data_IF_168197123678
#
_entry.id   IF_168197123678
#
_cell.length_a   1.000
_cell.length_b   1.000
_cell.length_c   1.000
_cell.angle_alpha   90.00
_cell.angle_beta   90.00
_cell.angle_gamma   90.00
#
_symmetry.space_group_name_H-M   'P 1'
#
loop_
_entity.id
_entity.type
_entity.pdbx_description
1 polymer ?
#
# COMPACT_ATOMS: atom_id res chain seq x y z
N UNK A 1 -30.19 -19.24 -7.65
CA UNK A 1 -29.80 -17.94 -8.24
C UNK A 1 -28.03 -17.95 -7.66
N UNK A 2 -27.17 -17.98 -8.71
CA UNK A 2 -26.21 -18.10 -8.32
C UNK A 2 -25.25 -16.71 -7.98
N UNK A 3 -24.72 -17.45 -6.93
CA UNK A 3 -23.51 -15.86 -5.82
C UNK A 3 -22.55 -15.53 -7.05
N UNK A 4 -22.06 -15.63 -8.29
CA UNK A 4 -21.09 -15.25 -8.57
C UNK A 4 -21.55 -14.81 -10.01
N UNK A 5 -21.28 -12.85 -9.20
CA UNK A 5 -21.52 -11.69 -9.53
C UNK A 5 -19.52 -11.62 -10.81
N UNK A 6 -19.35 -12.52 -10.90
CA UNK A 6 -17.75 -12.64 -11.21
C UNK A 6 -18.20 -13.70 -12.60
N UNK A 7 -19.14 -12.95 -13.51
CA UNK A 7 -19.31 -13.69 -15.11
C UNK A 7 -18.58 -12.67 -16.26
N UNK A 8 -17.58 -12.27 -16.53
CA UNK A 8 -17.66 -12.51 -18.17
C UNK A 8 -16.51 -13.36 -18.03
N UNK A 9 -16.45 -14.19 -19.14
CA UNK A 9 -16.20 -15.31 -19.80
C UNK A 9 -15.34 -15.13 -20.77
N UNK A 10 -15.26 -13.84 -21.11
CA UNK A 10 -14.63 -13.13 -22.20
C UNK A 10 -12.83 -12.68 -22.37
N UNK A 11 -12.22 -13.49 -22.67
CA UNK A 11 -10.41 -13.37 -22.28
C UNK A 11 -9.98 -11.63 -22.77
N UNK A 12 -9.96 -11.43 -21.51
CA UNK A 12 -9.48 -9.89 -21.99
C UNK A 12 -8.07 -9.96 -22.84
N UNK A 13 -8.71 -8.62 -23.88
CA UNK A 13 -7.37 -8.65 -24.74
C UNK A 13 -6.33 -7.22 -24.50
N UNK A 14 -7.61 -6.30 -23.10
CA UNK A 14 -6.59 -4.91 -22.84
C UNK A 14 -6.68 -5.06 -21.54
N UNK A 15 -5.28 -4.48 -21.01
CA UNK A 15 -5.07 -4.12 -19.42
C UNK A 15 -6.08 -3.19 -18.58
N UNK A 16 -7.52 -3.20 -18.73
CA UNK A 16 -8.56 -2.20 -18.47
C UNK A 16 -9.93 -3.19 -17.66
N UNK A 17 -9.91 -2.73 -16.84
CA UNK A 17 -10.82 -3.17 -15.48
C UNK A 17 -11.77 -1.95 -15.43
N UNK A 18 -13.17 -1.96 -15.46
CA UNK A 18 -14.02 -1.59 -14.49
C UNK A 18 -15.10 -2.67 -13.96
N UNK A 19 -14.80 -2.30 -12.51
CA UNK A 19 -15.52 -3.66 -11.93
C UNK A 19 -16.90 -2.70 -11.02
N UNK A 20 -18.14 -2.64 -12.30
CA UNK A 20 -19.51 -2.41 -11.53
C UNK A 20 -20.28 -3.46 -10.61
N UNK A 21 -20.87 -2.93 -9.15
CA UNK A 21 -21.21 -3.62 -8.74
C UNK A 21 -22.76 -3.43 -8.65
N UNK A 22 -23.19 -4.47 -8.81
CA UNK A 22 -25.09 -5.20 -7.97
C UNK A 22 -25.46 -3.98 -7.06
N UNK A 23 -24.36 -4.02 -6.24
CA UNK A 23 -25.01 -3.71 -4.66
C UNK A 23 -24.99 -1.53 -5.44
N UNK A 24 -25.70 -0.83 -5.18
CA UNK A 24 -25.45 0.72 -5.68
C UNK A 24 -24.52 1.35 -4.02
N UNK A 25 -23.58 2.22 -4.73
CA UNK A 25 -23.09 3.03 -4.10
C UNK A 25 -24.13 4.03 -3.15
N UNK A 26 -23.89 4.19 -2.00
CA UNK A 26 -24.18 4.71 -0.47
C UNK A 26 -24.36 6.31 -1.04
N UNK A 27 -24.80 7.20 -1.13
CA UNK A 27 -24.16 8.99 -0.88
C UNK A 27 -24.34 8.95 0.35
N UNK A 28 -23.82 8.47 1.50
CA UNK A 28 -24.35 9.20 2.62
C UNK A 28 -22.75 9.09 3.26
N UNK A 29 -22.87 10.10 4.32
CA UNK A 29 -21.96 10.50 5.07
C UNK A 29 -21.48 9.31 6.16
N UNK A 30 -20.11 8.85 6.87
CA UNK A 30 -20.31 7.94 7.96
C UNK A 30 -21.82 7.97 8.90
N UNK A 31 -21.53 9.27 9.52
CA UNK A 31 -22.70 9.84 10.23
C UNK A 31 -23.39 9.73 10.16
N UNK A 32 -24.23 9.65 8.33
CA UNK A 32 -25.62 9.40 8.24
C UNK A 32 -25.74 7.99 8.17
N UNK A 33 -25.09 7.19 7.67
CA UNK A 33 -25.03 5.89 7.79
C UNK A 33 -25.49 5.39 9.63
N UNK A 34 -24.65 5.86 10.37
CA UNK A 34 -25.09 5.99 11.71
C UNK A 34 -26.12 6.07 12.29
N UNK A 35 -26.50 7.14 12.01
CA UNK A 35 -27.72 8.03 12.67
C UNK A 35 -29.31 6.71 12.08
N UNK A 36 -29.06 6.32 10.88
CA UNK A 36 -29.96 5.55 10.06
C UNK A 36 -30.26 4.46 11.10
N UNK A 37 -28.94 3.57 11.09
CA UNK A 37 -28.55 2.68 11.46
C UNK A 37 -29.31 2.27 13.41
N UNK A 38 -29.10 3.25 14.01
CA UNK A 38 -29.22 3.65 15.11
C UNK A 38 -30.78 3.76 15.64
N UNK A 39 -31.05 4.56 14.60
CA UNK A 39 -32.79 4.91 14.55
C UNK A 39 -33.21 2.96 14.23
N UNK A 40 -32.92 2.17 13.55
CA UNK A 40 -33.44 1.01 13.19
C UNK A 40 -32.67 -0.51 13.79
N UNK A 41 -31.39 -0.05 14.40
CA UNK A 41 -31.32 -1.34 15.33
C UNK A 41 -30.62 -0.55 16.92
N UNK A 42 -31.33 -0.18 17.76
CA UNK A 42 -30.72 1.14 18.18
C UNK A 42 -29.71 -0.15 19.54
N UNK A 43 -30.64 -1.37 19.94
CA UNK A 43 -29.86 -2.10 21.27
C UNK A 43 -28.88 -3.04 20.65
N UNK A 44 -28.52 -3.30 18.98
CA UNK A 44 -27.75 -4.06 18.75
C UNK A 44 -26.38 -3.59 18.53
N UNK A 45 -25.51 -4.60 19.04
CA UNK A 45 -23.65 -4.30 19.35
C UNK A 45 -23.32 -3.82 18.23
N UNK A 46 -22.30 -2.83 17.97
CA UNK A 46 -22.01 -2.18 16.48
C UNK A 46 -20.54 -1.71 16.85
N UNK A 47 -19.87 -1.27 18.00
CA UNK A 47 -18.67 -1.40 18.26
C UNK A 47 -17.85 -1.92 19.51
N UNK A 48 -17.14 -2.42 19.26
CA UNK A 48 -16.55 -2.81 20.58
C UNK A 48 -14.93 -2.82 20.22
N UNK A 49 -14.12 -2.06 21.08
CA UNK A 49 -13.06 -2.07 21.64
C UNK A 49 -12.24 -2.60 22.73
N UNK A 50 -11.89 -4.18 22.19
CA UNK A 50 -11.68 -5.43 23.69
C UNK A 50 -10.41 -4.42 24.32
N UNK A 51 -9.25 -4.01 23.73
CA UNK A 51 -8.11 -3.31 24.96
C UNK A 51 -8.52 -2.61 25.91
N UNK A 52 -9.90 -1.26 26.14
CA UNK A 52 -10.16 -0.89 26.47
C UNK A 52 -11.48 -1.15 27.55
N UNK A 53 -11.93 -2.68 27.74
CA UNK A 53 -13.25 -3.70 27.42
C UNK A 53 -14.36 -2.65 27.47
N UNK A 54 -14.26 -1.94 26.06
CA UNK A 54 -15.41 -0.86 25.76
C UNK A 54 -16.78 -1.35 24.35
N UNK A 55 -17.96 -1.65 24.66
CA UNK A 55 -18.55 -1.85 24.26
C UNK A 55 -19.76 -0.83 23.52
N UNK A 56 -20.54 -0.96 22.71
CA UNK A 56 -21.33 0.04 22.40
C UNK A 56 -22.45 -0.87 21.25
N UNK A 57 -23.77 -0.23 21.93
CA UNK A 57 -25.02 -0.21 20.89
C UNK A 57 -24.83 0.81 19.78
N UNK A 58 -25.66 0.58 19.06
CA UNK A 58 -25.77 1.62 17.86
C UNK A 58 -26.19 3.10 18.61
N UNK A 59 -27.44 3.01 19.75
CA UNK A 59 -27.53 4.08 20.27
C UNK A 59 -26.95 4.31 21.13
N UNK A 60 -25.87 3.77 21.81
CA UNK A 60 -24.76 4.36 22.92
C UNK A 60 -23.64 4.76 22.00
N UNK A 61 -23.68 4.70 20.81
CA UNK A 61 -22.16 4.94 20.08
C UNK A 61 -22.76 6.17 19.86
N UNK A 62 -23.82 6.48 19.06
CA UNK A 62 -24.55 7.60 18.46
C UNK A 62 -24.72 8.53 19.52
N UNK A 63 -25.09 8.67 20.81
CA UNK A 63 -24.46 9.37 21.42
C UNK A 63 -23.63 9.73 22.04
N UNK A 64 -22.70 8.91 22.15
CA UNK A 64 -21.34 9.45 22.56
C UNK A 64 -20.77 10.44 21.27
N UNK A 65 -20.73 9.93 19.69
CA UNK A 65 -20.64 10.99 18.83
C UNK A 65 -21.31 12.61 19.04
N UNK A 66 -22.86 12.34 19.39
CA UNK A 66 -23.70 13.66 19.56
C UNK A 66 -22.98 14.13 20.42
N UNK A 67 -22.85 13.73 21.36
CA UNK A 67 -22.16 14.66 22.72
C UNK A 67 -20.91 14.84 22.46
N UNK A 68 -19.43 14.67 21.48
CA UNK A 68 -18.78 15.19 21.44
C UNK A 68 -18.55 16.20 20.33
N UNK A 69 -19.54 15.85 19.69
CA UNK A 69 -19.87 17.02 18.41
C UNK A 69 -20.24 18.38 18.92
N UNK A 70 -21.48 18.38 19.56
CA UNK A 70 -21.83 19.37 20.58
C UNK A 70 -20.85 19.84 21.46
N UNK A 71 -19.84 19.31 22.12
CA UNK A 71 -18.93 19.76 22.62
C UNK A 71 -18.07 20.73 21.39
N UNK A 72 -17.93 19.90 20.54
CA UNK A 72 -17.00 20.82 19.22
C UNK A 72 -17.63 22.46 18.81
N UNK A 73 -18.61 21.94 18.56
CA UNK A 73 -19.89 22.87 18.35
C UNK A 73 -19.71 24.37 19.21
N UNK A 74 -20.04 23.78 20.64
CA UNK A 74 -19.61 24.84 21.46
C UNK A 74 -18.47 25.56 21.85
N UNK A 75 -17.08 24.78 21.27
CA UNK A 75 -15.98 25.30 21.50
C UNK A 75 -15.84 25.96 19.68
N UNK A 76 -16.88 26.48 19.13
CA UNK A 76 -16.63 27.08 17.74
C UNK A 76 -16.25 26.74 16.57
N UNK A 77 -16.31 25.33 16.36
CA UNK A 77 -15.93 24.45 15.39
C UNK A 77 -16.65 24.13 13.95
N UNK A 78 -16.72 25.30 13.00
CA UNK A 78 -17.32 25.24 11.63
C UNK A 78 -17.14 24.65 10.48
N UNK A 79 -18.32 24.33 9.54
CA UNK A 79 -18.19 23.45 8.63
C UNK A 79 -16.69 23.93 7.82
N UNK A 80 -15.64 23.24 7.80
CA UNK A 80 -14.21 22.95 6.89
C UNK A 80 -13.56 23.10 8.07
N UNK A 81 -13.33 23.43 8.82
CA UNK A 81 -12.46 23.85 9.87
C UNK A 81 -11.59 21.97 10.40
N UNK A 82 -10.22 22.68 10.57
CA UNK A 82 -9.29 21.61 10.45
C UNK A 82 -8.82 21.00 11.82
N UNK A 83 -9.19 19.53 12.33
CA UNK A 83 -8.67 19.36 13.46
C UNK A 83 -7.65 18.40 13.51
N UNK A 84 -6.40 18.32 13.47
CA UNK A 84 -5.41 17.69 13.64
C UNK A 84 -5.42 16.69 15.17
N UNK A 85 -5.29 15.11 15.18
CA UNK A 85 -5.05 14.04 15.53
C UNK A 85 -4.34 13.17 16.38
N UNK A 86 -3.54 13.85 16.96
CA UNK A 86 -2.42 12.78 17.11
C UNK A 86 -2.90 12.03 18.63
N UNK A 87 -3.49 10.85 18.20
CA UNK A 87 -3.85 9.94 19.38
C UNK A 87 -3.66 8.47 18.45
N UNK A 88 -3.06 7.44 19.69
CA UNK A 88 -2.78 6.60 19.47
C UNK A 88 -3.80 5.52 19.06
N UNK A 89 -3.81 4.15 18.28
CA UNK A 89 -5.08 3.18 18.51
C UNK A 89 -5.58 3.01 19.49
N UNK A 90 -6.59 3.87 19.86
CA UNK A 90 -7.88 4.00 20.96
C UNK A 90 -9.03 4.28 20.36
N UNK A 91 -10.22 4.05 21.57
CA UNK A 91 -11.49 3.82 20.76
C UNK A 91 -11.65 5.80 20.20
N UNK A 92 -11.43 6.57 21.20
CA UNK A 92 -11.68 8.14 20.89
C UNK A 92 -11.10 7.83 19.29
N UNK A 93 -9.96 7.70 19.05
CA UNK A 93 -9.50 7.99 17.47
C UNK A 93 -10.65 7.84 16.38
N UNK A 94 -11.30 6.66 16.75
CA UNK A 94 -12.33 6.00 15.64
C UNK A 94 -13.26 7.25 15.98
N UNK A 95 -14.03 7.32 16.86
CA UNK A 95 -15.15 8.45 17.82
C UNK A 95 -14.85 9.82 16.63
N UNK A 96 -13.73 10.33 16.63
CA UNK A 96 -13.79 11.61 16.27
C UNK A 96 -14.08 11.61 14.74
N UNK A 97 -13.50 10.43 14.30
CA UNK A 97 -13.92 10.14 12.42
C UNK A 97 -15.43 10.20 12.42
N UNK A 98 -16.32 9.70 13.38
CA UNK A 98 -17.87 9.98 12.87
C UNK A 98 -18.47 11.31 13.08
N UNK A 99 -17.50 12.11 14.32
CA UNK A 99 -17.72 13.10 14.82
C UNK A 99 -17.11 14.18 13.65
N UNK A 100 -16.50 14.16 13.06
CA UNK A 100 -15.76 14.74 12.34
C UNK A 100 -16.74 15.10 10.71
N UNK A 101 -16.81 14.04 10.49
CA UNK A 101 -18.17 13.24 9.18
C UNK A 101 -19.47 13.96 9.82
N UNK A 102 -20.23 13.98 10.97
CA UNK A 102 -21.01 14.73 11.40
C UNK A 102 -21.07 15.86 11.39
N UNK A 103 -19.92 16.94 12.04
CA UNK A 103 -19.65 18.11 11.88
C UNK A 103 -19.72 18.37 10.31
N UNK A 104 -18.99 18.13 9.60
CA UNK A 104 -18.25 18.60 8.01
C UNK A 104 -17.09 19.44 8.61
N UNK A 105 -16.28 18.75 9.77
CA UNK A 105 -14.71 19.50 9.26
C UNK A 105 -13.92 18.24 9.16
N UNK A 106 -12.47 19.04 8.99
CA UNK A 106 -11.36 17.56 8.15
C UNK A 106 -10.55 17.23 9.41
N UNK A 107 -10.59 16.22 9.30
CA UNK A 107 -9.59 15.47 10.39
C UNK A 107 -8.37 15.31 9.60
N UNK A 108 -7.54 15.69 10.34
CA UNK A 108 -6.07 15.75 10.03
C UNK A 108 -5.27 14.09 10.89
N UNK A 109 -5.00 13.49 10.70
CA UNK A 109 -4.50 11.94 11.18
C UNK A 109 -3.05 12.94 11.48
N UNK A 110 -2.32 12.90 12.65
CA UNK A 110 -0.90 12.60 13.14
C UNK A 110 -0.40 11.15 13.83
N UNK A 111 0.93 10.61 12.86
CA UNK A 111 1.29 9.39 13.32
C UNK A 111 1.37 9.90 15.12
N UNK A 112 1.04 9.05 16.10
CA UNK A 112 1.80 9.36 17.29
C UNK A 112 3.25 8.87 17.53
N UNK A 113 4.05 7.77 16.82
CA UNK A 113 4.80 6.82 16.70
C UNK A 113 5.53 6.61 15.52
N UNK A 114 6.07 7.76 14.77
CA UNK A 114 6.53 7.48 14.25
C UNK A 114 7.82 6.75 14.06
N UNK A 115 7.66 5.45 14.35
CA UNK A 115 8.90 4.69 13.81
C UNK A 115 8.36 2.85 12.95
N UNK A 116 8.25 2.73 12.18
CA UNK A 116 7.72 1.92 11.55
C UNK A 116 8.30 0.96 11.66
N UNK A 117 7.82 -0.36 12.52
CA UNK A 117 8.29 -1.89 12.31
C UNK A 117 6.92 -3.00 12.72
N UNK A 118 7.55 -3.68 11.63
CA UNK A 118 6.82 -5.06 12.14
C UNK A 118 4.95 -5.40 11.79
N UNK A 119 5.51 -5.77 10.18
CA UNK A 119 4.18 -6.53 10.03
C UNK A 119 4.51 -7.92 8.95
N UNK A 120 5.67 -8.36 8.52
CA UNK A 120 6.32 -8.92 7.95
C UNK A 120 6.58 -10.04 8.82
N UNK A 121 6.92 -10.49 10.11
CA UNK A 121 6.76 -11.84 10.69
C UNK A 121 5.93 -12.06 11.27
N UNK A 122 4.64 -11.27 11.52
CA UNK A 122 3.39 -11.52 11.89
C UNK A 122 2.70 -12.58 11.01
N UNK A 123 2.80 -12.36 10.02
CA UNK A 123 1.68 -12.63 8.88
C UNK A 123 2.04 -14.60 8.78
N UNK A 124 3.70 -14.90 8.77
CA UNK A 124 4.03 -16.12 8.58
C UNK A 124 3.65 -16.49 9.95
N UNK A 125 4.23 -16.25 10.90
CA UNK A 125 3.65 -16.87 12.33
C UNK A 125 2.63 -17.12 12.68
N UNK A 126 1.43 -16.40 11.88
CA UNK A 126 0.03 -16.52 12.35
C UNK A 126 -0.35 -17.32 11.54
N UNK A 127 0.36 -18.15 10.46
CA UNK A 127 -0.76 -19.22 9.34
C UNK A 127 -0.29 -20.17 10.13
N UNK A 128 0.71 -20.59 10.70
CA UNK A 128 1.36 -22.01 11.22
C UNK A 128 0.28 -22.58 12.58
N UNK A 129 0.49 -20.95 13.98
CA UNK A 129 -0.17 -21.03 14.85
C UNK A 129 -1.52 -21.06 15.70
N UNK A 130 -2.30 -20.18 14.25
CA UNK A 130 -3.55 -20.33 14.88
C UNK A 130 -4.55 -20.76 13.69
N UNK A 131 -4.32 -21.32 12.85
CA UNK A 131 -5.16 -22.09 11.85
C UNK A 131 -6.00 -21.34 11.38
N UNK A 132 -5.22 -20.18 10.58
CA UNK A 132 -5.58 -19.22 9.48
C UNK A 132 -6.53 -19.53 8.08
N UNK A 133 -7.52 -19.84 7.67
CA UNK A 133 -8.13 -20.25 6.80
C UNK A 133 -8.01 -19.57 5.44
N UNK A 134 -7.99 -18.22 5.38
CA UNK A 134 -7.99 -17.07 5.03
C UNK A 134 -6.35 -15.89 5.10
N UNK A 135 -6.29 -16.24 3.94
CA UNK A 135 -5.23 -14.52 4.04
C UNK A 135 -5.50 -14.12 2.81
N UNK A 136 -5.96 -12.90 2.65
CA UNK A 136 -5.97 -11.89 1.74
C UNK A 136 -5.14 -10.75 1.57
N UNK A 137 -4.24 -10.68 0.71
CA UNK A 137 -3.20 -9.46 0.10
C UNK A 137 -3.92 -8.42 -0.22
N UNK A 138 -3.74 -6.79 -0.10
CA UNK A 138 -4.66 -5.62 -0.60
C UNK A 138 -3.56 -4.56 -1.02
N UNK A 139 -3.98 -4.17 -1.95
CA UNK A 139 -3.08 -3.14 -2.44
C UNK A 139 -3.54 -1.68 -2.01
N UNK A 140 -3.03 -0.55 -2.01
CA UNK A 140 -3.70 0.44 -2.12
C UNK A 140 -2.24 2.03 -1.44
N UNK A 141 -3.07 3.20 -1.85
CA UNK A 141 -1.73 4.33 -0.70
C UNK A 141 -3.15 5.45 -0.69
N UNK A 142 -2.33 6.33 0.38
CA UNK A 142 -3.30 7.53 1.19
C UNK A 142 -4.34 8.12 -0.02
N UNK A 143 -3.86 8.13 -1.70
CA UNK A 143 -4.42 8.87 -2.40
C UNK A 143 -5.82 7.83 -3.36
N UNK A 144 -5.42 7.02 -2.80
CA UNK A 144 -6.86 6.40 -3.20
C UNK A 144 -8.01 6.04 -1.55
N UNK A 145 -7.80 6.66 -0.76
CA UNK A 145 -7.90 6.25 0.48
C UNK A 145 -8.36 4.93 1.05
N UNK A 146 -8.14 3.73 0.61
CA UNK A 146 -8.53 2.57 1.07
C UNK A 146 -7.63 1.77 -0.08
N UNK A 147 -7.91 0.18 0.35
CA UNK A 147 -7.44 -0.80 -1.04
C UNK A 147 -8.14 -0.41 -2.25
N UNK A 148 -7.38 -0.77 -3.14
CA UNK A 148 -7.39 -0.47 -4.44
C UNK A 148 -8.00 -2.22 -5.17
N UNK A 149 -7.38 -3.12 -4.86
CA UNK A 149 -7.26 -4.44 -5.02
C UNK A 149 -7.33 -5.40 -3.92
N UNK A 150 -7.89 -5.99 -4.16
CA UNK A 150 -7.93 -7.69 -3.00
C UNK A 150 -8.42 -9.07 -3.67
N UNK A 151 -6.82 -9.88 -2.95
CA UNK A 151 -6.88 -11.08 -3.77
C UNK A 151 -8.44 -11.98 -2.95
N UNK A 152 -9.71 -11.24 -3.52
CA UNK A 152 -10.67 -12.25 -3.23
C UNK A 152 -11.04 -13.22 -4.39
N UNK A 153 -10.40 -14.56 -3.87
CA UNK A 153 -10.90 -15.51 -4.53
C UNK A 153 -11.20 -16.93 -3.42
N UNK A 154 -12.54 -17.66 -3.70
CA UNK A 154 -13.11 -18.32 -3.36
C UNK A 154 -12.31 -20.00 -3.49
N UNK A 155 -11.38 -20.17 -4.22
CA UNK A 155 -10.16 -21.36 -4.76
C UNK A 155 -9.11 -21.26 -4.03
N UNK A 156 -9.09 -22.24 -2.89
CA UNK A 156 -7.66 -21.57 -1.96
C UNK A 156 -6.24 -22.35 -3.00
N UNK A 157 -6.85 -22.88 -3.73
CA UNK A 157 -5.38 -23.66 -4.59
C UNK A 157 -4.93 -23.06 -6.01
N UNK A 158 -5.71 -21.54 -6.07
CA UNK A 158 -5.21 -20.49 -7.06
C UNK A 158 -3.69 -20.14 -6.36
N UNK A 159 -2.63 -20.20 -7.35
CA UNK A 159 -1.29 -19.73 -6.98
C UNK A 159 -1.36 -18.36 -6.96
N UNK A 160 -2.49 -17.26 -7.90
CA UNK A 160 -1.99 -16.09 -7.92
C UNK A 160 -2.34 -15.13 -6.27
N UNK A 161 -3.16 -16.17 -5.61
CA UNK A 161 -3.42 -15.67 -4.67
C UNK A 161 -2.01 -15.29 -3.76
N UNK A 162 -1.20 -16.01 -3.94
CA UNK A 162 0.33 -15.49 -3.20
C UNK A 162 1.33 -14.86 -3.94
N UNK A 163 0.77 -14.99 -5.19
CA UNK A 163 1.82 -13.95 -6.08
C UNK A 163 1.17 -12.47 -6.87
N UNK A 164 0.03 -12.34 -6.99
CA UNK A 164 -0.72 -10.97 -7.07
C UNK A 164 -0.84 -10.04 -5.82
N UNK A 165 -1.10 -8.95 -6.22
CA UNK A 165 -1.92 -7.55 -5.39
C UNK A 165 -3.58 -7.92 -5.75
N UNK A 166 -4.20 -9.31 -6.61
CA UNK A 166 -5.63 -8.73 -6.63
C UNK A 166 -5.94 -8.54 -7.10
N UNK A 167 -7.51 -8.34 -7.50
CA UNK A 167 -8.38 -8.11 -8.68
C UNK A 167 -8.88 -6.64 -7.77
N UNK A 168 -9.56 -5.86 -9.24
CA UNK A 168 -9.89 -4.34 -8.60
C UNK A 168 -10.96 -4.34 -7.78
N UNK A 169 -11.28 -3.77 -6.72
CA UNK A 169 -12.37 -4.03 -5.91
C UNK A 169 -13.61 -2.91 -6.29
N UNK A 170 -14.73 -2.89 -6.20
CA UNK A 170 -16.36 -2.80 -6.78
C UNK A 170 -15.94 -1.35 -6.46
N UNK A 171 -16.71 -0.73 -8.11
CA UNK A 171 -16.92 0.68 -8.18
C UNK A 171 -15.87 1.76 -8.50
N UNK A 172 -14.30 0.77 -8.56
CA UNK A 172 -13.37 1.07 -9.18
C UNK A 172 -12.89 0.86 -10.52
N UNK A 173 -12.41 1.77 -11.16
CA UNK A 173 -11.33 1.35 -12.46
C UNK A 173 -10.09 1.22 -12.58
N UNK A 174 -9.67 -0.14 -12.99
CA UNK A 174 -8.13 0.17 -13.20
C UNK A 174 -7.59 0.22 -14.44
N UNK A 175 -6.76 0.75 -15.23
CA UNK A 175 -5.84 0.46 -16.47
C UNK A 175 -4.43 0.18 -15.78
N UNK A 176 -3.79 -0.23 -16.82
CA UNK A 176 -1.79 -0.40 -17.04
C UNK A 176 -1.90 0.32 -18.25
N UNK A 177 -0.94 1.05 -18.12
CA UNK A 177 -0.63 2.40 -19.44
C UNK A 177 0.84 2.09 -19.60
N UNK A 178 1.25 2.35 -20.75
CA UNK A 178 2.43 2.97 -21.06
C UNK A 178 2.92 4.51 -21.01
N UNK A 179 3.89 4.79 -21.03
CA UNK A 179 4.52 6.26 -20.73
C UNK A 179 3.98 6.98 -21.17
N UNK A 180 3.50 6.83 -22.48
CA UNK A 180 1.91 7.91 -23.08
C UNK A 180 0.86 7.78 -22.16
N UNK A 181 0.45 7.39 -21.32
CA UNK A 181 -0.66 6.86 -21.00
C UNK A 181 -1.80 5.94 -21.52
N UNK A 182 -1.25 5.31 -22.53
CA UNK A 182 -2.26 4.34 -23.52
C UNK A 182 -2.24 2.97 -22.93
N UNK A 183 -3.17 2.72 -22.76
CA UNK A 183 -3.87 1.13 -22.15
C UNK A 183 -2.37 -0.03 -23.11
N UNK A 184 -2.16 -0.59 -22.32
CA UNK A 184 -1.19 -1.63 -22.72
C UNK A 184 -1.81 -3.18 -22.86
N UNK A 185 -1.36 -4.17 -23.73
CA UNK A 185 -2.45 -5.39 -23.84
C UNK A 185 -1.76 -6.02 -22.36
N UNK A 186 -3.01 -7.07 -22.06
CA UNK A 186 -2.74 -8.15 -20.88
C UNK A 186 -1.06 -8.89 -21.14
N UNK A 187 -1.02 -8.98 -19.48
CA UNK A 187 0.35 -9.70 -19.76
C UNK A 187 1.47 -8.71 -20.00
N UNK A 188 1.33 -7.34 -20.51
CA UNK A 188 2.17 -5.94 -20.73
C UNK A 188 2.69 -5.50 -19.31
N UNK A 189 4.19 -5.05 -18.96
CA UNK A 189 3.50 -4.17 -17.60
C UNK A 189 3.93 -2.87 -18.59
N UNK A 190 3.67 -1.71 -17.30
CA UNK A 190 3.06 -0.73 -17.32
C UNK A 190 3.06 0.17 -16.16
N UNK A 191 2.60 1.29 -15.63
CA UNK A 191 1.78 1.84 -14.96
C UNK A 191 0.49 1.45 -14.26
N UNK A 192 0.01 1.17 -13.42
CA UNK A 192 -0.99 1.16 -12.57
C UNK A 192 -1.84 3.02 -12.98
N UNK A 193 -2.78 3.31 -13.85
CA UNK A 193 -3.68 3.96 -13.20
C UNK A 193 -5.30 3.71 -12.95
N UNK A 194 -5.72 4.52 -11.93
CA UNK A 194 -6.78 4.06 -10.78
C UNK A 194 -7.85 5.66 -11.07
N UNK A 195 -8.90 5.08 -11.25
CA UNK A 195 -10.17 6.04 -10.84
C UNK A 195 -11.47 5.46 -10.18
N UNK A 196 -12.26 6.31 -9.59
CA UNK A 196 -13.43 5.77 -8.92
C UNK A 196 -13.50 6.83 -7.50
N UNK A 197 -14.61 6.63 -6.55
CA UNK A 197 -15.45 7.57 -5.73
C UNK A 197 -14.08 7.91 -4.84
N UNK A 198 -13.24 6.78 -4.29
CA UNK A 198 -12.58 6.63 -3.31
C UNK A 198 -10.94 7.61 -3.76
N UNK A 199 -11.27 7.89 -4.71
CA UNK A 199 -9.26 9.29 -5.16
C UNK A 199 -9.80 10.41 -4.18
N UNK A 200 -8.33 10.61 -3.81
CA UNK A 200 -8.43 12.05 -3.35
C UNK A 200 -8.98 13.20 -3.98
N UNK A 201 -9.02 13.83 -3.27
CA UNK A 201 -9.28 15.50 -4.81
C UNK A 201 -8.41 15.89 -4.87
N UNK A 202 -7.88 16.43 -4.04
CA UNK A 202 -6.62 17.00 -4.64
C UNK A 202 -5.53 16.52 -2.89
N UNK A 203 -3.94 16.58 -3.23
CA UNK A 203 -3.06 17.55 -2.37
C UNK A 203 -3.49 19.35 -2.05
N UNK A 204 -3.17 19.14 -0.85
CA UNK A 204 -3.77 20.43 0.08
C UNK A 204 -2.63 21.80 -0.19
N UNK A 205 -2.78 22.86 -0.94
CA UNK A 205 -2.61 23.95 -1.74
C UNK A 205 -1.23 23.68 -2.69
N UNK A 206 -1.83 22.51 -3.01
CA UNK A 206 -0.45 21.61 -4.04
C UNK A 206 -0.97 21.24 -5.35
N UNK A 207 -1.48 22.87 -6.23
CA UNK A 207 -2.18 22.03 -7.44
C UNK A 207 -1.27 21.46 -8.61
N UNK A 208 -0.10 21.97 -8.99
CA UNK A 208 1.09 21.74 -9.83
C UNK A 208 1.07 19.94 -9.50
N UNK A 209 1.16 19.72 -8.37
CA UNK A 209 1.55 17.94 -7.53
C UNK A 209 0.64 17.33 -7.91
N UNK A 210 -0.93 18.11 -7.79
CA UNK A 210 -2.32 17.43 -7.73
C UNK A 210 -2.25 16.99 -9.31
N UNK A 211 -2.37 18.06 -10.14
CA UNK A 211 -1.96 17.60 -11.73
C UNK A 211 -0.86 17.02 -12.20
N UNK A 212 -0.13 16.63 -11.65
CA UNK A 212 1.17 15.51 -12.03
C UNK A 212 0.22 14.60 -11.67
N UNK A 213 -0.17 13.97 -10.38
CA UNK A 213 -0.66 13.01 -10.13
C UNK A 213 -2.45 13.02 -10.80
N UNK A 214 -2.89 13.28 -10.87
CA UNK A 214 -4.41 12.84 -11.39
C UNK A 214 -4.47 14.03 -12.62
N UNK A 215 -4.66 13.28 -14.01
CA UNK A 215 -5.60 13.86 -15.16
C UNK A 215 -6.80 14.16 -14.72
N UNK A 216 -6.82 15.31 -16.58
CA UNK A 216 -8.13 16.13 -16.52
C UNK A 216 -9.41 15.16 -16.31
N UNK A 217 -9.37 13.41 -16.29
CA UNK A 217 -10.93 12.53 -16.69
C UNK A 217 -10.50 11.84 -15.47
N UNK A 218 -9.45 12.30 -14.72
CA UNK A 218 -9.68 11.79 -12.97
C UNK A 218 -9.20 10.43 -12.90
N UNK A 219 -8.00 10.38 -13.76
CA UNK A 219 -6.98 8.74 -13.25
C UNK A 219 -5.79 9.62 -12.74
N UNK A 220 -5.74 8.65 -11.11
CA UNK A 220 -4.51 8.85 -10.56
C UNK A 220 -3.94 8.09 -11.13
N UNK A 221 -2.37 8.71 -11.02
CA UNK A 221 -1.47 7.89 -11.44
C UNK A 221 -0.56 7.42 -9.95
N UNK A 222 -0.09 6.28 -9.96
CA UNK A 222 -0.04 5.84 -9.40
C UNK A 222 1.83 5.68 -8.87
N UNK A 223 2.43 5.94 -9.91
CA UNK A 223 3.75 5.75 -10.10
C UNK A 223 3.92 3.90 -9.83
N UNK A 224 3.61 3.21 -9.35
CA UNK A 224 3.60 1.85 -9.44
C UNK A 224 3.12 0.99 -10.52
N UNK A 225 4.10 -0.04 -10.89
CA UNK A 225 4.55 -0.48 -11.93
C UNK A 225 3.74 -1.90 -12.24
N UNK A 226 2.92 -2.63 -13.00
CA UNK A 226 2.08 -4.10 -12.79
C UNK A 226 2.25 -4.13 -14.53
N UNK A 227 1.65 -5.94 -14.10
CA UNK A 227 0.73 -6.27 -15.25
C UNK A 227 -0.35 -6.70 -14.90
N UNK A 228 -1.27 -6.92 -16.05
CA UNK A 228 -2.83 -7.42 -15.42
C UNK A 228 -2.62 -8.96 -16.52
N UNK A 229 -3.31 -9.84 -15.62
CA UNK A 229 -3.43 -11.27 -16.36
C UNK A 229 -4.55 -11.29 -17.30
N UNK A 230 -5.24 -12.26 -18.04
CA UNK A 230 -6.54 -12.23 -18.65
C UNK A 230 -7.64 -12.11 -17.53
N UNK A 231 -7.48 -12.62 -16.05
CA UNK A 231 -8.88 -12.97 -14.92
C UNK A 231 -8.70 -11.67 -14.63
N UNK A 232 -7.75 -10.30 -14.78
CA UNK A 232 -7.71 -9.02 -13.58
C UNK A 232 -6.95 -8.91 -12.47
N UNK A 233 -5.78 -9.99 -12.13
CA UNK A 233 -5.30 -10.10 -11.73
C UNK A 233 -4.24 -9.30 -11.74
N UNK A 234 -3.85 -8.64 -10.66
CA UNK A 234 -2.62 -6.99 -11.03
C UNK A 234 -0.96 -7.90 -10.14
N UNK A 235 -0.06 -8.13 -10.95
CA UNK A 235 1.10 -8.64 -10.28
C UNK A 235 1.90 -7.04 -10.34
N UNK A 236 2.10 -6.65 -9.08
CA UNK A 236 3.21 -6.01 -8.78
C UNK A 236 4.52 -6.48 -9.47
N UNK A 237 5.42 -5.11 -10.05
CA UNK A 237 6.18 -5.68 -10.40
C UNK A 237 7.62 -4.81 -9.64
N UNK A 238 6.94 -3.11 -9.36
CA UNK A 238 8.00 -2.20 -8.65
C UNK A 238 7.40 -0.94 -8.90
N UNK A 239 8.23 0.09 -8.16
CA UNK A 239 7.62 1.80 -8.24
C UNK A 239 8.83 2.39 -9.29
N UNK A 240 8.15 3.04 -10.21
CA UNK A 240 8.22 3.44 -11.37
C UNK A 240 9.78 4.17 -11.30
N UNK A 241 9.60 5.18 -9.92
CA UNK A 241 10.90 5.85 -9.25
C UNK A 241 12.08 5.26 -8.79
N UNK A 242 11.87 3.74 -8.45
CA UNK A 242 13.01 3.00 -8.09
C UNK A 242 13.47 2.14 -8.77
N UNK A 243 13.17 2.17 -10.31
CA UNK A 243 13.61 1.26 -11.46
C UNK A 243 15.15 1.82 -11.46
N UNK A 244 15.87 0.87 -11.25
CA UNK A 244 17.23 1.32 -12.12
C UNK A 244 17.49 0.75 -13.82
N UNK A 245 17.91 2.04 -14.31
CA UNK A 245 18.55 1.86 -15.82
C UNK A 245 19.94 1.54 -15.39
N UNK A 246 20.22 0.38 -16.09
CA UNK A 246 21.68 -0.19 -16.84
C UNK A 246 22.00 -0.25 -17.91
N UNK A 247 22.35 0.84 -18.45
CA UNK A 247 22.56 0.54 -19.99
C UNK A 247 21.21 1.16 -20.44
N UNK A 248 20.57 -0.23 -21.23
CA UNK A 248 19.48 -0.42 -21.99
C UNK A 248 18.48 -1.08 -21.02
N UNK A 249 19.15 -1.71 -20.06
CA UNK A 249 18.05 -2.84 -19.40
C UNK A 249 17.45 -2.02 -17.52
N UNK A 250 16.01 -2.32 -18.10
CA UNK A 250 15.28 -1.82 -16.37
C UNK A 250 14.99 -3.28 -15.75
N UNK A 251 16.11 -2.49 -14.28
CA UNK A 251 16.03 -3.57 -12.97
C UNK A 251 14.92 -3.03 -12.55
N UNK A 252 14.24 -3.68 -11.78
CA UNK A 252 13.44 -3.78 -10.16
C UNK A 252 14.50 -3.98 -9.32
N UNK A 253 14.59 -3.53 -8.47
CA UNK A 253 15.04 -3.08 -7.11
C UNK A 253 14.35 -4.46 -5.82
N UNK A 254 13.11 -4.13 -5.86
CA UNK A 254 12.00 -5.17 -5.36
C UNK A 254 11.96 -6.92 -5.73
N UNK A 255 12.65 -7.15 -6.88
CA UNK A 255 13.18 -8.33 -7.73
C UNK A 255 14.10 -8.83 -6.82
N UNK A 256 14.93 -8.39 -6.73
CA UNK A 256 16.45 -8.54 -5.96
C UNK A 256 16.30 -8.86 -4.61
N UNK A 257 15.73 -8.06 -3.86
CA UNK A 257 15.01 -7.51 -2.33
C UNK A 257 14.83 -9.28 -2.35
N UNK A 258 13.48 -9.19 -2.83
CA UNK A 258 13.03 -10.60 -2.84
C UNK A 258 13.70 -11.81 -2.52
N UNK A 259 14.66 -12.07 -3.72
CA UNK A 259 15.42 -13.30 -3.85
C UNK A 259 16.89 -13.39 -2.32
N UNK A 260 17.08 -11.78 -2.30
CA UNK A 260 17.75 -11.59 -0.83
C UNK A 260 17.58 -12.08 0.04
N UNK A 261 16.31 -11.77 0.29
CA UNK A 261 15.54 -12.19 1.22
C UNK A 261 15.53 -13.91 1.71
N UNK A 262 15.49 -14.23 0.16
CA UNK A 262 15.08 -15.85 0.95
C UNK A 262 16.78 -16.72 1.29
N UNK A 263 17.56 -15.90 1.67
CA UNK A 263 18.83 -16.16 1.83
C UNK A 263 18.36 -16.08 3.67
N UNK A 264 19.15 -17.74 4.10
CA UNK A 264 18.58 -18.06 5.47
C UNK A 264 19.20 -16.83 6.70
N UNK A 265 20.55 -16.21 6.18
CA UNK A 265 21.32 -15.29 6.81
C UNK A 265 20.42 -14.25 6.89
N UNK A 266 19.96 -13.43 5.88
CA UNK A 266 19.39 -12.21 5.46
C UNK A 266 18.09 -11.70 6.77
N UNK A 267 18.44 -10.86 7.26
CA UNK A 267 17.29 -10.36 7.82
C UNK A 267 16.69 -9.36 7.14
N UNK A 268 16.96 -8.23 6.43
CA UNK A 268 16.40 -7.52 5.74
C UNK A 268 17.63 -6.82 4.79
N UNK A 269 16.90 -6.27 3.70
CA UNK A 269 17.80 -5.33 2.65
C UNK A 269 17.09 -4.21 1.91
N UNK A 270 18.29 -3.65 1.19
CA UNK A 270 17.51 -2.39 0.69
C UNK A 270 18.65 -2.20 -1.13
N UNK A 271 18.21 -2.57 -2.24
CA UNK A 271 18.55 -1.99 -3.21
C UNK A 271 18.55 -1.01 -3.81
N UNK A 272 19.17 -0.73 -4.19
CA UNK A 272 19.60 1.04 -5.04
C UNK A 272 20.01 1.07 -6.28
N UNK A 273 20.54 2.12 -6.67
CA UNK A 273 21.43 2.71 -7.82
C UNK A 273 22.75 3.27 -7.17
N UNK A 274 23.62 3.87 -7.58
CA UNK A 274 24.68 4.51 -7.56
C UNK A 274 25.31 5.10 -9.03
N UNK A 275 25.67 6.00 -9.35
CA UNK A 275 26.19 6.90 -10.78
C UNK A 275 27.23 5.73 -11.32
N UNK A 276 27.52 4.95 -12.33
CA UNK A 276 28.32 4.56 -13.27
C UNK A 276 28.66 4.87 -14.14
N UNK A 277 29.89 5.44 -14.85
CA UNK A 277 30.36 5.82 -16.15
C UNK A 277 30.28 5.51 -17.87
N UNK A 278 30.21 3.58 -17.11
CA UNK A 278 29.83 2.52 -18.23
C UNK A 278 28.35 2.46 -18.50
N UNK A 279 27.53 2.55 -17.62
CA UNK A 279 26.34 1.95 -17.65
C UNK A 279 25.35 2.96 -16.99
N UNK A 280 25.70 4.36 -17.10
CA UNK A 280 24.73 5.24 -16.24
C UNK A 280 24.83 4.70 -14.33
N UNK A 281 23.87 3.72 -14.11
CA UNK A 281 23.38 3.32 -12.99
C UNK A 281 24.48 1.73 -12.84
N UNK A 282 24.49 1.74 -11.43
CA UNK A 282 24.91 -0.28 -11.18
C UNK A 282 23.96 -0.39 -9.96
N UNK A 283 23.65 -1.36 -9.67
CA UNK A 283 23.19 -2.26 -8.86
C UNK A 283 23.86 -2.22 -7.27
N UNK A 284 23.46 -1.98 -6.51
CA UNK A 284 24.09 -1.81 -5.25
C UNK A 284 23.23 -2.42 -4.01
N UNK A 285 23.40 -2.73 -2.92
CA UNK A 285 22.89 -3.66 -1.62
C UNK A 285 23.30 -3.54 -0.12
N UNK A 286 22.70 -2.81 0.49
CA UNK A 286 22.67 -2.90 1.85
C UNK A 286 22.19 -3.86 2.36
N UNK A 287 22.67 -5.23 2.84
CA UNK A 287 22.13 -6.28 3.77
C UNK A 287 22.26 -6.29 5.41
N UNK A 288 21.48 -6.06 5.91
CA UNK A 288 21.43 -6.63 7.57
C UNK A 288 21.24 -7.98 7.60
N UNK A 289 22.03 -8.45 8.26
CA UNK A 289 22.12 -10.23 8.69
C UNK A 289 21.20 -10.08 9.82
N UNK A 290 20.71 -11.74 10.01
CA UNK A 290 19.84 -12.24 11.36
C UNK A 290 20.72 -11.97 12.65
N UNK A 291 20.52 -11.50 13.59
CA UNK A 291 21.24 -11.85 15.07
C UNK A 291 22.33 -13.08 14.58
N UNK A 292 23.45 -13.16 15.24
CA UNK A 292 24.28 -14.83 15.35
C UNK A 292 24.14 -15.20 13.98
N UNK A 293 24.06 -14.78 13.03
CA UNK A 293 24.66 -15.31 11.46
C UNK A 293 25.77 -14.50 11.17
N UNK A 294 26.09 -15.30 9.74
CA UNK A 294 27.63 -15.05 9.21
C UNK A 294 26.87 -15.23 7.88
N UNK A 295 27.44 -14.11 7.09
CA UNK A 295 27.16 -14.33 5.48
C UNK A 295 28.58 -13.57 5.45
N UNK A 296 29.52 -14.18 3.94
CA UNK A 296 30.37 -13.33 3.30
C UNK A 296 29.70 -12.71 2.22
N UNK A 297 30.45 -11.72 1.60
CA UNK A 297 29.79 -11.28 0.23
C UNK A 297 29.82 -11.88 -0.96
N UNK A 298 30.65 -12.88 -1.21
CA UNK A 298 31.15 -13.74 -2.31
C UNK A 298 29.74 -14.90 -2.45
N UNK A 299 29.86 -15.57 -1.04
CA UNK A 299 28.60 -16.58 -0.79
C UNK A 299 27.44 -16.11 -0.78
N UNK A 300 27.04 -14.63 -0.68
CA UNK A 300 25.54 -14.18 -1.36
C UNK A 300 25.78 -13.97 -2.69
N UNK A 301 26.73 -13.16 -3.07
CA UNK A 301 27.09 -13.44 -4.61
C UNK A 301 26.54 -14.85 -5.41
N UNK A 302 26.83 -15.91 -4.95
CA UNK A 302 27.15 -17.12 -5.49
C UNK A 302 25.69 -17.54 -5.53
N UNK A 303 24.86 -17.46 -4.49
CA UNK A 303 23.16 -17.83 -3.79
C UNK A 303 22.63 -16.98 -4.71
N UNK A 304 22.97 -16.14 -5.26
CA UNK A 304 22.02 -15.00 -5.90
C UNK A 304 22.48 -14.92 -7.75
N UNK A 305 24.04 -15.91 -7.70
CA UNK A 305 23.71 -16.39 -9.68
C UNK A 305 23.24 -17.47 -9.94
N UNK A 306 22.40 -18.33 -8.82
CA UNK A 306 21.67 -19.52 -8.93
C UNK A 306 20.18 -19.06 -9.61
N UNK A 307 19.88 -17.62 -9.27
CA UNK A 307 18.19 -17.37 -9.25
C UNK A 307 18.46 -16.17 -10.08
N UNK A 308 19.53 -15.44 -10.77
CA UNK A 308 19.31 -14.26 -11.09
C UNK A 308 20.28 -13.70 -12.09
N UNK A 309 20.22 -13.43 -13.20
CA UNK A 309 21.04 -12.91 -14.67
C UNK A 309 22.02 -12.25 -13.64
N UNK A 310 23.56 -12.53 -14.68
CA UNK A 310 24.16 -11.44 -13.97
C UNK A 310 24.27 -10.10 -13.86
N UNK A 311 23.41 -9.26 -14.68
CA UNK A 311 23.24 -8.00 -14.34
C UNK A 311 22.56 -7.76 -12.91
N UNK A 312 21.32 -8.56 -12.72
CA UNK A 312 20.87 -7.79 -11.76
C UNK A 312 21.40 -8.40 -10.69
N UNK A 313 22.74 -9.04 -10.27
CA UNK A 313 23.69 -9.26 -9.20
C UNK A 313 24.00 -7.63 -8.90
N UNK A 314 23.90 -7.45 -7.55
CA UNK A 314 24.18 -5.96 -7.62
C UNK A 314 26.10 -6.19 -7.18
N UNK A 315 26.49 -5.01 -8.04
CA UNK A 315 28.03 -4.91 -8.14
C UNK A 315 28.41 -4.40 -6.57
N UNK A 316 27.95 -4.03 -5.93
CA UNK A 316 28.78 -3.57 -4.88
C UNK A 316 27.22 -4.07 -3.25
N UNK A 317 27.78 -4.51 -2.49
CA UNK A 317 27.22 -5.53 -1.39
C UNK A 317 27.88 -4.73 -0.13
N UNK A 318 27.17 -4.33 0.83
CA UNK A 318 27.48 -3.88 2.25
C UNK A 318 26.54 -4.61 3.49
N UNK A 319 27.41 -5.29 4.10
CA UNK A 319 26.74 -5.52 5.43
C UNK A 319 26.47 -4.09 6.27
N UNK A 320 24.97 -3.74 7.40
CA UNK A 320 25.06 -2.60 8.08
C UNK A 320 24.08 -3.67 9.08
N UNK A 321 24.35 -2.54 9.90
CA UNK A 321 23.92 -2.78 11.21
C UNK A 321 22.15 -2.25 11.13
N UNK A 322 21.87 -1.13 10.37
CA UNK A 322 20.60 -0.28 9.96
C UNK A 322 20.80 0.09 8.84
N UNK A 323 19.50 0.43 8.41
CA UNK A 323 19.25 1.14 7.14
C UNK A 323 19.02 2.81 7.77
N UNK A 324 19.97 3.65 6.83
CA UNK A 324 19.62 5.43 7.02
C UNK A 324 18.46 5.59 6.43
N UNK A 325 17.87 6.29 7.61
CA UNK A 325 16.44 6.58 7.20
C UNK A 325 15.99 8.31 7.62
N UNK A 326 14.98 8.77 6.99
CA UNK A 326 14.27 10.08 7.00
C UNK A 326 14.00 10.59 8.12
N UNK A 327 13.16 11.55 8.22
CA UNK A 327 12.59 12.28 9.63
C UNK A 327 11.16 11.43 9.73
N UNK A 328 10.90 10.56 8.57
CA UNK A 328 9.44 10.12 9.50
C UNK A 328 10.02 9.14 9.53
N UNK A 329 10.85 8.23 9.64
CA UNK A 329 11.66 7.14 10.47
C UNK A 329 11.48 5.82 8.62
N UNK A 330 11.55 6.19 7.75
CA UNK A 330 11.49 5.90 6.54
C UNK A 330 12.60 5.24 6.35
N UNK A 331 13.34 4.42 5.44
CA UNK A 331 14.74 4.47 4.88
C UNK A 331 14.45 5.48 3.37
N UNK A 332 15.67 5.74 3.48
CA UNK A 332 15.25 6.91 2.81
C UNK A 332 16.53 6.57 1.47
N UNK A 333 16.18 5.97 0.49
CA UNK A 333 17.57 5.11 -0.40
C UNK A 333 18.29 6.21 -1.05
N UNK A 334 18.01 7.96 -1.75
CA UNK A 334 18.90 8.69 -1.35
C UNK A 334 20.28 8.83 -0.68
N UNK A 335 19.56 8.60 0.49
CA UNK A 335 20.74 8.44 1.62
C UNK A 335 21.77 7.00 1.65
N UNK A 336 21.11 6.32 1.34
CA UNK A 336 21.86 4.87 1.31
C UNK A 336 22.95 4.84 -0.10
N UNK A 337 22.52 5.98 -1.14
CA UNK A 337 23.30 6.01 -2.03
C UNK A 337 24.54 6.77 -1.45
N UNK A 338 24.11 7.96 -1.33
CA UNK A 338 25.15 8.88 -0.86
C UNK A 338 26.32 7.80 0.06
N UNK A 339 25.77 6.96 1.35
CA UNK A 339 26.50 6.12 2.01
C UNK A 339 27.42 5.31 1.19
N UNK A 340 26.61 4.41 0.06
CA UNK A 340 27.11 3.36 -0.74
C UNK A 340 28.71 4.03 -1.25
N UNK A 341 28.45 5.09 -1.75
CA UNK A 341 29.44 6.26 -3.05
C UNK A 341 30.57 6.70 -1.42
N UNK A 342 30.34 7.15 -0.31
CA UNK A 342 31.22 7.51 0.79
C UNK A 342 32.02 6.44 0.87
N UNK A 343 31.65 5.46 1.31
CA UNK A 343 32.26 4.01 1.46
C UNK A 343 33.26 3.41 0.33
N UNK A 344 32.80 3.77 -1.11
CA UNK A 344 33.67 3.42 -1.91
C UNK A 344 34.74 4.40 -2.61
N UNK A 345 34.41 5.57 -1.83
CA UNK A 345 35.48 6.63 -2.49
C UNK A 345 36.82 6.72 -0.96
N UNK A 346 36.17 5.80 0.01
CA UNK A 346 36.93 5.92 0.99
C UNK A 346 38.11 4.50 0.95
N UNK A 347 37.57 3.27 0.41
CA UNK A 347 38.33 1.99 0.45
C UNK A 347 39.33 1.76 -0.73
#
# INVERSE_FOLDING_TARGET
MSKDGYGSTTKRTSSYVHNASSFPFQYKTLAQSLDELASQYPDYECYVFKGENKRYTYATWKHEIDWLATSLLELGFEIGDRLAVALPNCSENVLLSYVASKLGIIKVHLNPDSTGRELADAVNQTRSELGISRVEQGYGMTEIGNFLTCTVDTNYDDDRRHTSIGRCLPHMEIKIVDNNGTVVPIGSEGEIWVRGYSIMSCYDNDRERTAEMITDDRWLRTGDLARMDDDGYLFFIGRKKEMIIQGATNIYPIEIERVILEHPSVADVQVFSIPDPLVDEVVCAFVKLKPETKCEVDELKMFLSDKLTSYKIPEHIRFVDDFTRNVMGKVAKYKLTEDMINILNSS
#
